data_IF_026019364738
#
_entry.id   IF_026019364738
#
_cell.length_a   1.000
_cell.length_b   1.000
_cell.length_c   1.000
_cell.angle_alpha   90.00
_cell.angle_beta   90.00
_cell.angle_gamma   90.00
#
_symmetry.space_group_name_H-M   'P 1'
#
loop_
_entity.id
_entity.type
_entity.pdbx_description
1 polymer ?
#
# COMPACT_ATOMS: atom_id res chain seq x y z
N UNK A 1 -20.21 0.58 -1.16
CA UNK A 1 -18.48 1.19 -0.60
C UNK A 1 -18.91 1.95 0.36
N UNK A 2 -17.72 1.30 1.73
CA UNK A 2 -17.48 2.29 2.50
C UNK A 2 -16.79 3.39 2.26
N UNK A 3 -17.04 4.62 2.77
CA UNK A 3 -16.53 5.87 2.65
C UNK A 3 -15.64 5.74 4.19
N UNK A 4 -14.11 6.11 3.75
CA UNK A 4 -12.98 6.04 4.63
C UNK A 4 -12.62 7.79 4.53
N UNK A 5 -12.02 8.24 5.37
CA UNK A 5 -10.96 9.20 5.06
C UNK A 5 -9.84 8.76 6.32
N UNK A 6 -8.42 9.02 5.50
CA UNK A 6 -7.08 8.34 5.75
C UNK A 6 -6.37 9.40 6.43
N UNK A 7 -5.99 9.13 7.61
CA UNK A 7 -5.34 10.46 7.93
C UNK A 7 -3.90 9.86 8.23
N UNK A 8 -2.55 10.62 8.35
CA UNK A 8 -1.19 10.46 8.75
C UNK A 8 -0.54 11.90 9.03
N UNK A 9 -0.80 11.81 10.45
CA UNK A 9 -0.44 13.41 10.85
C UNK A 9 -0.21 13.40 12.27
N UNK A 10 0.08 14.02 13.10
CA UNK A 10 0.62 14.36 14.43
C UNK A 10 -0.53 13.61 15.55
N UNK A 11 -0.06 12.89 15.98
CA UNK A 11 -1.56 11.81 17.12
C UNK A 11 -2.40 13.17 17.59
N UNK A 12 -2.01 13.93 17.95
CA UNK A 12 -2.75 15.24 18.81
C UNK A 12 -4.02 15.53 17.89
N UNK A 13 -3.61 15.82 16.79
CA UNK A 13 -4.48 16.18 14.91
C UNK A 13 -5.12 15.30 14.19
N UNK A 14 -4.96 13.84 15.55
CA UNK A 14 -6.33 12.80 14.41
C UNK A 14 -7.67 12.50 15.30
N UNK A 15 -8.26 11.80 14.76
CA UNK A 15 -9.17 11.08 15.56
C UNK A 15 -8.78 10.16 16.53
N UNK A 16 -9.49 10.81 17.48
CA UNK A 16 -9.13 9.41 18.83
C UNK A 16 -9.89 8.09 18.47
N UNK A 17 -9.07 6.97 18.19
CA UNK A 17 -9.70 6.14 17.33
C UNK A 17 -10.71 5.07 18.70
N UNK A 18 -11.61 4.64 17.91
CA UNK A 18 -12.75 3.89 18.73
C UNK A 18 -12.80 2.27 18.39
N UNK A 19 -11.58 1.43 17.58
CA UNK A 19 -11.42 0.13 17.28
C UNK A 19 -9.97 -0.22 17.40
N UNK A 20 -9.97 -1.30 17.50
CA UNK A 20 -8.55 -1.80 17.55
C UNK A 20 -7.71 -1.64 16.40
N UNK A 21 -6.39 -1.70 16.15
CA UNK A 21 -5.44 -1.53 15.29
C UNK A 21 -5.78 -2.75 14.62
N UNK A 22 -5.50 -2.22 13.28
CA UNK A 22 -5.91 -2.85 11.87
C UNK A 22 -4.49 -3.19 10.79
N UNK A 23 -4.53 -4.49 10.82
CA UNK A 23 -2.84 -4.76 10.23
C UNK A 23 -3.30 -4.44 8.47
N UNK A 24 -2.36 -3.80 7.83
CA UNK A 24 -1.78 -4.13 6.75
C UNK A 24 -1.06 -4.23 5.97
N UNK A 25 -0.74 -5.11 4.62
CA UNK A 25 0.50 -5.33 4.28
C UNK A 25 0.59 -4.96 2.83
N UNK A 26 1.79 -4.07 2.52
CA UNK A 26 1.75 -3.00 1.26
C UNK A 26 2.88 -3.16 0.74
N UNK A 27 3.68 -3.00 -0.35
CA UNK A 27 4.88 -3.80 -1.17
C UNK A 27 5.75 -3.02 -1.84
N UNK A 28 6.23 -2.71 -1.58
CA UNK A 28 7.43 -1.89 -2.83
C UNK A 28 7.93 -3.18 -3.84
N UNK A 29 6.60 -2.82 -4.68
CA UNK A 29 7.65 -3.85 -6.16
C UNK A 29 8.15 -2.73 -6.94
N UNK A 30 9.54 -3.35 -7.65
CA UNK A 30 10.42 -2.38 -8.54
C UNK A 30 10.74 -3.42 -9.65
N UNK A 31 10.70 -2.55 -10.83
CA UNK A 31 11.34 -3.70 -11.86
C UNK A 31 12.30 -2.26 -12.65
N UNK A 32 13.38 -2.74 -12.78
CA UNK A 32 14.76 -1.96 -13.66
C UNK A 32 14.76 -0.41 -12.80
N UNK A 33 14.67 0.02 -11.79
CA UNK A 33 14.78 0.86 -10.93
C UNK A 33 13.27 1.29 -10.66
N UNK A 34 11.81 1.12 -11.58
CA UNK A 34 10.68 1.48 -11.47
C UNK A 34 10.05 1.19 -10.11
N UNK A 35 8.96 1.92 -9.42
CA UNK A 35 8.23 1.59 -8.89
C UNK A 35 6.91 1.13 -9.55
N UNK A 36 6.22 0.50 -9.00
CA UNK A 36 4.92 -0.11 -9.51
C UNK A 36 3.69 0.24 -8.63
N UNK A 37 2.97 1.56 -9.12
CA UNK A 37 1.34 1.69 -8.41
C UNK A 37 0.20 1.14 -8.68
N UNK A 38 -0.64 1.78 -8.26
CA UNK A 38 -2.16 1.03 -8.61
C UNK A 38 -2.88 2.36 -8.47
N UNK A 39 -3.31 2.58 -9.23
CA UNK A 39 -4.39 3.76 -9.44
C UNK A 39 -5.75 2.84 -9.03
N UNK A 40 -6.50 3.62 -8.43
CA UNK A 40 -7.57 3.25 -7.65
C UNK A 40 -8.59 3.88 -8.68
N UNK A 41 -9.69 2.69 -8.71
CA UNK A 41 -10.84 2.94 -9.79
C UNK A 41 -11.85 4.29 -8.80
N UNK A 42 -11.94 4.67 -7.73
CA UNK A 42 -12.81 5.54 -7.41
C UNK A 42 -12.28 6.70 -7.16
N UNK A 43 -11.03 6.86 -7.40
CA UNK A 43 -10.35 7.88 -7.37
C UNK A 43 -9.36 8.13 -8.70
N UNK A 44 -8.46 9.39 -8.32
CA UNK A 44 -7.16 9.58 -9.64
C UNK A 44 -5.89 9.26 -8.45
N UNK A 45 -6.43 8.74 -7.42
CA UNK A 45 -4.71 8.62 -6.35
C UNK A 45 -4.20 7.26 -6.40
N UNK A 46 -2.66 7.11 -6.47
CA UNK A 46 -2.20 5.93 -6.80
C UNK A 46 -2.11 5.92 -5.61
N UNK A 47 -1.36 4.10 -5.20
CA UNK A 47 -0.82 3.96 -3.88
C UNK A 47 -0.06 2.50 -4.43
N UNK A 48 0.31 2.04 -3.04
CA UNK A 48 1.04 1.03 -3.09
C UNK A 48 0.12 -0.40 -3.29
N UNK A 49 0.64 -1.56 -3.89
CA UNK A 49 0.13 -2.90 -4.19
C UNK A 49 0.13 -3.00 -2.87
N UNK A 50 -1.05 -3.69 -2.24
CA UNK A 50 -1.68 -4.28 -1.07
C UNK A 50 -2.88 -4.02 -0.96
N UNK A 51 -3.14 -4.27 0.75
CA UNK A 51 -4.74 -4.01 1.32
C UNK A 51 -4.33 -4.59 2.83
N UNK A 52 -5.39 -4.97 3.39
CA UNK A 52 -5.67 -5.29 4.71
C UNK A 52 -5.51 -6.98 5.00
N UNK A 53 -4.62 -6.89 6.02
CA UNK A 53 -4.37 -8.97 6.33
C UNK A 53 -6.00 -9.29 6.66
N UNK A 54 -6.34 -10.52 6.77
CA UNK A 54 -7.20 -11.37 6.77
C UNK A 54 -6.70 -11.35 8.33
N UNK A 55 -7.82 -12.34 9.03
CA UNK A 55 -7.83 -12.53 10.80
C UNK A 55 -6.47 -13.88 11.30
N UNK A 56 -6.62 -14.62 9.96
CA UNK A 56 -5.39 -15.63 9.78
C UNK A 56 -4.47 -15.75 9.00
N UNK A 57 -4.14 -14.69 8.57
CA UNK A 57 -3.09 -14.39 7.39
C UNK A 57 -1.97 -13.71 8.38
N UNK A 58 -0.44 -14.17 8.19
CA UNK A 58 0.57 -13.37 8.27
C UNK A 58 0.56 -12.01 7.10
N UNK A 59 1.75 -11.13 7.69
CA UNK A 59 1.55 -10.33 6.62
C UNK A 59 2.42 -10.42 4.99
N UNK A 60 2.90 -11.37 5.10
CA UNK A 60 3.59 -12.39 3.67
C UNK A 60 2.86 -12.75 3.01
N UNK A 61 1.83 -13.43 3.62
CA UNK A 61 0.96 -14.26 3.01
C UNK A 61 -0.48 -13.06 2.32
N UNK A 62 -0.68 -12.11 2.79
CA UNK A 62 -1.17 -11.15 2.79
C UNK A 62 -1.40 -10.53 1.73
N UNK A 63 0.21 -9.75 1.66
CA UNK A 63 1.12 -9.51 0.72
C UNK A 63 1.06 -10.96 -0.86
N UNK A 64 0.99 -12.06 -0.49
CA UNK A 64 1.30 -12.38 -1.52
C UNK A 64 0.07 -12.64 -2.52
N UNK A 65 -1.14 -12.59 -1.28
CA UNK A 65 -2.66 -12.61 -2.30
C UNK A 65 -2.92 -11.38 -2.78
N UNK A 66 -2.65 -10.17 -2.18
CA UNK A 66 -2.80 -9.26 -2.61
C UNK A 66 -2.22 -8.73 -3.70
N UNK A 67 -1.17 -9.17 -4.37
CA UNK A 67 -0.53 -8.86 -5.49
C UNK A 67 -0.91 -10.34 -6.53
N UNK A 68 -1.26 -11.11 -6.28
CA UNK A 68 -1.96 -12.23 -6.85
C UNK A 68 -2.80 -11.32 -7.63
N UNK A 69 -4.07 -11.28 -6.57
CA UNK A 69 -5.28 -10.68 -7.04
C UNK A 69 -5.14 -8.92 -7.42
N UNK A 70 -4.66 -8.33 -7.20
CA UNK A 70 -4.29 -6.90 -7.83
C UNK A 70 -3.24 -7.14 -9.26
N UNK A 71 -2.66 -7.90 -9.64
CA UNK A 71 -1.79 -7.78 -10.56
C UNK A 71 -1.81 -9.40 -11.68
N UNK A 72 -2.16 -10.02 -10.82
CA UNK A 72 -2.58 -11.53 -11.65
C UNK A 72 -1.40 -12.28 -11.89
N UNK A 73 -0.49 -11.78 -10.97
CA UNK A 73 1.00 -12.81 -11.45
C UNK A 73 1.05 -13.48 -9.92
N UNK A 74 1.78 -14.48 -9.52
CA UNK A 74 1.91 -15.24 -8.77
C UNK A 74 3.46 -15.04 -7.76
N UNK A 75 3.12 -14.40 -6.84
CA UNK A 75 4.70 -14.32 -6.57
C UNK A 75 4.72 -14.99 -4.95
N UNK A 76 5.50 -15.73 -4.95
CA UNK A 76 5.94 -16.76 -3.59
C UNK A 76 5.70 -15.78 -3.02
N UNK A 77 5.47 -16.04 -1.19
CA UNK A 77 5.69 -15.23 -0.22
C UNK A 77 7.11 -14.76 0.33
N UNK A 78 7.74 -16.13 -0.11
CA UNK A 78 8.92 -16.11 0.92
C UNK A 78 9.83 -15.47 -0.27
N UNK A 79 9.19 -14.89 -1.49
CA UNK A 79 10.12 -14.03 -2.40
C UNK A 79 9.61 -12.33 -1.88
N UNK A 80 8.90 -11.97 -0.80
CA UNK A 80 8.90 -10.81 -0.19
C UNK A 80 9.54 -10.64 0.71
N UNK A 81 10.51 -10.15 0.78
CA UNK A 81 11.06 -9.07 1.97
C UNK A 81 11.09 -7.90 3.07
N UNK A 82 10.98 -8.42 4.17
CA UNK A 82 10.54 -7.34 4.65
C UNK A 82 11.44 -6.45 4.78
N UNK A 83 10.91 -5.00 4.99
CA UNK A 83 11.37 -3.73 4.81
C UNK A 83 10.74 -2.96 6.33
N UNK A 84 9.91 -2.70 6.88
CA UNK A 84 9.83 -2.04 7.61
C UNK A 84 8.28 -2.38 8.14
N UNK A 85 8.01 -1.52 9.31
CA UNK A 85 6.47 -1.55 10.02
C UNK A 85 6.42 0.17 10.13
N UNK A 86 5.03 0.67 10.09
CA UNK A 86 4.65 1.57 10.20
C UNK A 86 3.46 2.14 10.95
N UNK A 87 3.48 2.06 12.03
CA UNK A 87 3.10 2.29 13.17
C UNK A 87 2.90 3.30 14.46
N UNK A 88 3.00 4.34 13.47
CA UNK A 88 2.84 5.70 14.23
C UNK A 88 1.19 6.21 14.60
N UNK A 89 1.04 6.40 15.37
CA UNK A 89 -0.50 6.39 16.34
C UNK A 89 -1.33 7.49 15.51
N UNK A 90 -0.54 8.13 14.42
CA UNK A 90 -1.61 9.66 13.67
C UNK A 90 -1.90 8.68 12.72
N UNK A 91 -1.47 7.56 12.16
CA UNK A 91 -2.12 6.55 11.04
C UNK A 91 -3.63 6.52 11.39
N UNK A 92 -4.36 6.52 10.53
CA UNK A 92 -5.91 6.54 10.88
C UNK A 92 -6.50 6.43 9.39
N UNK A 93 -7.55 5.30 10.13
CA UNK A 93 -8.48 5.30 8.90
C UNK A 93 -9.90 5.20 9.98
N UNK A 94 -10.61 6.28 9.32
CA UNK A 94 -12.34 6.92 9.83
C UNK A 94 -13.08 6.84 8.58
N UNK A 95 -14.02 5.42 9.33
CA UNK A 95 -15.43 5.42 8.31
C UNK A 95 -16.69 5.87 8.39
N UNK A 96 -17.31 5.89 7.62
CA UNK A 96 -18.43 6.97 7.52
C UNK A 96 -19.28 6.41 8.63
N UNK A 97 -19.55 5.18 9.07
CA UNK A 97 -20.48 4.69 10.05
C UNK A 97 -19.43 4.97 11.88
N UNK A 98 -18.87 5.91 11.65
CA UNK A 98 -18.00 6.45 12.93
C UNK A 98 -17.01 5.35 13.46
N UNK A 99 -16.79 3.87 13.40
CA UNK A 99 -15.46 3.54 13.68
C UNK A 99 -14.39 4.27 12.99
N UNK A 100 -13.48 4.41 14.29
CA UNK A 100 -11.86 5.12 13.62
C UNK A 100 -10.92 3.71 14.35
N UNK A 101 -10.35 3.34 13.13
CA UNK A 101 -9.42 2.40 13.45
C UNK A 101 -7.76 3.40 13.20
N UNK A 102 -6.61 2.24 13.86
CA UNK A 102 -5.75 2.97 13.62
C UNK A 102 -5.28 1.81 13.23
N UNK A 103 -4.23 2.50 11.75
CA UNK A 103 -3.43 1.51 11.11
C UNK A 103 -2.32 0.93 11.41
N UNK A 104 -1.78 0.01 11.04
CA UNK A 104 -0.32 -0.45 10.91
C UNK A 104 -0.20 -1.01 9.75
N UNK A 105 1.13 -1.00 9.15
CA UNK A 105 1.54 -1.05 8.12
C UNK A 105 2.59 -1.96 7.81
N UNK A 106 2.59 -3.19 7.89
CA UNK A 106 4.09 -3.75 7.06
C UNK A 106 4.25 -3.95 5.92
N UNK A 107 5.56 -3.32 5.89
CA UNK A 107 5.86 -3.23 4.36
C UNK A 107 7.13 -4.33 3.47
N UNK A 108 6.86 -4.74 2.37
CA UNK A 108 7.72 -5.63 2.10
C UNK A 108 8.38 -5.16 0.45
N UNK A 109 9.64 -5.74 0.29
CA UNK A 109 10.05 -5.27 -1.18
C UNK A 109 10.24 -6.96 -1.98
N UNK A 110 9.74 -6.52 -3.26
CA UNK A 110 10.30 -7.20 -4.39
C UNK A 110 10.90 -6.37 -5.17
N UNK A 111 11.18 -7.20 -6.39
CA UNK A 111 12.33 -7.18 -7.49
C UNK A 111 11.53 -7.94 -8.91
N UNK A 112 11.08 -7.43 -9.65
CA UNK A 112 10.98 -8.12 -10.61
C UNK A 112 12.42 -8.16 -11.80
N UNK A 113 13.28 -9.42 -12.30
CA UNK A 113 14.27 -9.06 -13.25
C UNK A 113 13.74 -8.55 -14.39
N UNK A 114 12.32 -8.90 -14.65
CA UNK A 114 11.57 -8.97 -16.19
C UNK A 114 10.62 -7.97 -16.18
N UNK A 115 9.94 -7.28 -16.94
CA UNK A 115 8.93 -6.55 -16.80
C UNK A 115 7.70 -7.56 -17.17
N UNK A 116 6.75 -7.90 -15.82
CA UNK A 116 5.91 -9.25 -15.74
C UNK A 116 4.66 -8.49 -16.97
N UNK A 117 4.08 -9.42 -17.08
CA UNK A 117 2.66 -9.20 -17.63
C UNK A 117 1.55 -9.10 -16.71
N UNK A 118 1.21 -7.99 -16.92
CA UNK A 118 0.19 -7.48 -15.44
C UNK A 118 -0.84 -7.62 -15.92
N UNK A 119 -2.53 -8.05 -15.25
CA UNK A 119 -3.85 -7.75 -15.76
C UNK A 119 -4.02 -7.21 -14.26
N UNK A 120 -5.23 -5.93 -14.61
CA UNK A 120 -5.97 -4.87 -13.82
C UNK A 120 -6.82 -5.51 -13.73
N UNK A 121 -7.19 -5.57 -11.89
CA UNK A 121 -8.16 -6.29 -11.20
C UNK A 121 -9.39 -5.10 -11.95
N UNK A 122 -10.78 -5.60 -11.00
CA UNK A 122 -11.95 -4.65 -11.29
C UNK A 122 -12.08 -3.83 -10.36
N UNK A 123 -10.67 -3.97 -9.63
CA UNK A 123 -11.00 -2.45 -8.27
C UNK A 123 -9.95 -1.21 -8.54
N UNK A 124 -9.11 -2.05 -10.05
CA UNK A 124 -8.06 -0.69 -10.65
C UNK A 124 -8.39 -0.34 -11.45
N UNK A 125 -8.14 1.26 -11.65
CA UNK A 125 -8.17 2.16 -13.10
C UNK A 125 -6.73 1.56 -14.05
N UNK A 126 -6.09 1.83 -13.61
CA UNK A 126 -4.72 1.39 -14.15
C UNK A 126 -3.21 0.90 -13.25
N UNK A 127 -2.18 0.01 -13.78
CA UNK A 127 -0.92 -0.52 -13.26
C UNK A 127 -0.04 -0.07 -13.91
N UNK A 128 0.85 0.93 -13.62
CA UNK A 128 1.83 1.39 -14.14
C UNK A 128 3.69 1.55 -13.14
N UNK A 129 4.19 1.05 -13.90
CA UNK A 129 5.67 1.54 -12.85
C UNK A 129 6.56 2.92 -13.19
N UNK A 130 6.63 3.45 -12.15
CA UNK A 130 7.29 4.95 -12.41
C UNK A 130 8.27 5.05 -12.06
N UNK A 131 9.44 6.04 -12.99
CA UNK A 131 10.58 6.14 -12.41
C UNK A 131 10.31 7.17 -11.05
N UNK A 132 11.33 7.59 -10.66
CA UNK A 132 11.64 8.96 -9.74
C UNK A 132 10.98 9.92 -10.04
N UNK A 133 11.31 10.12 -11.02
CA UNK A 133 10.88 11.36 -11.69
C UNK A 133 9.53 12.00 -12.37
N UNK A 134 8.74 10.79 -12.57
CA UNK A 134 7.48 10.59 -13.37
C UNK A 134 6.84 10.68 -11.50
N UNK A 135 7.44 10.45 -10.35
CA UNK A 135 6.54 10.43 -9.29
C UNK A 135 6.07 11.67 -8.55
N UNK A 136 7.03 12.26 -9.00
CA UNK A 136 6.64 13.83 -8.40
C UNK A 136 5.64 14.66 -9.19
N UNK A 137 5.28 13.86 -10.15
CA UNK A 137 3.66 14.30 -10.98
C UNK A 137 2.48 14.11 -10.30
N UNK A 138 2.67 13.11 -9.88
CA UNK A 138 1.45 12.58 -9.14
C UNK A 138 0.70 12.37 -8.21
N UNK A 139 -0.52 12.37 -7.97
CA UNK A 139 -1.17 12.11 -6.34
C UNK A 139 -0.81 10.80 -5.59
N UNK A 140 -0.82 10.50 -4.51
CA UNK A 140 0.30 9.27 -3.80
C UNK A 140 -0.81 9.40 -2.60
N UNK A 141 -1.48 8.05 -2.34
CA UNK A 141 -2.44 8.18 -0.93
C UNK A 141 -1.62 8.59 0.48
N UNK A 142 -1.87 9.40 1.49
CA UNK A 142 -1.68 9.77 2.29
C UNK A 142 -0.66 8.74 2.93
N UNK A 143 -1.60 7.82 3.64
CA UNK A 143 -1.19 6.30 3.59
C UNK A 143 0.08 5.74 3.12
N UNK A 144 0.36 6.05 2.02
CA UNK A 144 1.57 5.23 1.16
C UNK A 144 2.73 6.18 0.89
N UNK A 145 2.67 7.78 1.23
CA UNK A 145 3.10 8.46 0.12
C UNK A 145 4.38 8.68 1.16
N UNK A 146 4.75 8.42 2.49
CA UNK A 146 6.24 8.51 3.40
C UNK A 146 6.26 7.18 3.43
N UNK A 147 6.06 6.07 2.95
CA UNK A 147 6.84 4.28 2.86
C UNK A 147 7.29 4.53 1.22
N UNK A 148 6.65 5.44 0.54
CA UNK A 148 6.91 5.24 -1.29
C UNK A 148 8.74 6.56 -1.16
N UNK A 149 8.18 7.31 -0.28
CA UNK A 149 9.76 8.47 0.15
C UNK A 149 10.88 7.81 0.36
N UNK A 150 10.74 7.01 1.44
CA UNK A 150 11.45 6.21 2.36
C UNK A 150 12.03 5.06 1.94
N UNK A 151 11.07 4.38 0.67
CA UNK A 151 11.89 3.02 0.27
C UNK A 151 12.07 2.93 -1.42
N UNK A 152 11.73 4.33 -1.77
CA UNK A 152 12.08 4.42 -3.25
C UNK A 152 12.59 6.12 -3.69
N UNK A 153 11.98 6.58 -2.99
CA UNK A 153 12.88 8.35 -3.67
C UNK A 153 13.94 8.46 -2.82
N UNK A 154 14.00 8.26 -1.66
CA UNK A 154 15.31 8.51 -0.75
C UNK A 154 16.36 7.30 -0.83
N UNK A 155 15.89 6.70 -1.15
CA UNK A 155 17.33 5.04 -1.18
C UNK A 155 17.94 5.56 -2.31
N UNK A 156 19.02 5.69 -2.72
CA UNK A 156 19.82 5.96 -3.38
C UNK A 156 20.65 4.44 -3.93
#
# INVERSE_FOLDING_TARGET
MAIVTFYNCDPKDAPKTTMPAHLGANAIITCKGRLLLEKRRDSDIWGLIGGGCKKTETGREAIAREADEELGVRIPKENFRKLAVYDNPGRIAAYQDGSIWRMVIVVYGYEFPEEPKLRISAESKDLRFFSKEEIADIEIAITHREIVEDWFINKA
#
